data_IF_323738916449
#
_entry.id   IF_323738916449
#
_cell.length_a   1.000
_cell.length_b   1.000
_cell.length_c   1.000
_cell.angle_alpha   90.00
_cell.angle_beta   90.00
_cell.angle_gamma   90.00
#
_symmetry.space_group_name_H-M   'P 1'
#
loop_
_entity.id
_entity.type
_entity.pdbx_description
1 polymer ?
#
# COMPACT_ATOMS: atom_id res chain seq x y z
N UNK A 1 -1.34 -2.78 -25.65
CA UNK A 1 -1.75 -1.53 -24.91
C UNK A 1 -2.29 -0.49 -26.21
N UNK A 2 -3.12 0.37 -25.77
CA UNK A 2 -3.86 0.93 -26.35
C UNK A 2 -3.28 2.48 -26.35
N UNK A 3 -3.37 3.17 -27.46
CA UNK A 3 -2.60 4.82 -26.93
C UNK A 3 -3.20 5.33 -25.94
N UNK A 4 -4.33 5.33 -25.46
CA UNK A 4 -4.92 6.07 -24.45
C UNK A 4 -5.03 5.71 -23.27
N UNK A 5 -4.36 3.89 -23.01
CA UNK A 5 -3.80 3.29 -21.91
C UNK A 5 -2.14 4.22 -21.78
N UNK A 6 -1.34 4.09 -22.57
CA UNK A 6 -0.42 4.58 -22.90
C UNK A 6 -0.17 6.23 -22.68
N UNK A 7 -0.86 6.91 -22.92
CA UNK A 7 -1.00 8.43 -22.06
C UNK A 7 -1.33 8.68 -20.80
N UNK A 8 -2.36 7.56 -20.28
CA UNK A 8 -2.77 7.86 -18.86
C UNK A 8 -1.44 7.04 -17.85
N UNK A 9 -0.89 5.90 -17.96
CA UNK A 9 0.46 5.44 -17.95
C UNK A 9 1.25 6.48 -17.69
N UNK A 10 1.26 7.09 -19.05
CA UNK A 10 2.56 8.60 -18.86
C UNK A 10 1.70 9.85 -18.06
N UNK A 11 1.08 9.83 -17.49
CA UNK A 11 0.00 10.96 -16.77
C UNK A 11 0.70 10.49 -15.61
N UNK A 12 2.13 11.73 -15.36
CA UNK A 12 3.10 11.29 -14.20
C UNK A 12 2.38 11.49 -13.11
N UNK A 13 1.52 12.05 -12.72
CA UNK A 13 0.32 12.61 -11.81
C UNK A 13 -0.24 11.72 -11.25
N UNK A 14 -0.31 10.66 -12.03
CA UNK A 14 -1.14 8.90 -11.52
C UNK A 14 0.12 8.08 -10.90
N UNK A 15 1.17 8.40 -11.26
CA UNK A 15 2.46 7.49 -10.59
C UNK A 15 3.10 7.82 -8.98
N UNK A 16 2.05 9.03 -8.89
CA UNK A 16 2.94 9.45 -7.07
C UNK A 16 2.05 8.71 -6.12
N UNK A 17 2.80 8.06 -5.35
CA UNK A 17 2.64 7.38 -3.91
C UNK A 17 1.37 7.86 -2.97
N UNK A 18 0.37 8.65 -3.16
CA UNK A 18 -0.07 9.77 -2.37
C UNK A 18 -0.51 8.81 -0.77
N UNK A 19 -1.11 7.71 -1.15
CA UNK A 19 -1.68 7.12 -0.17
C UNK A 19 -0.37 6.73 1.02
N UNK A 20 0.65 6.20 0.56
CA UNK A 20 1.92 6.04 1.44
C UNK A 20 2.54 6.91 1.78
N UNK A 21 2.83 8.41 1.33
CA UNK A 21 2.80 9.31 1.93
C UNK A 21 2.04 9.89 2.72
N UNK A 22 0.50 10.00 3.06
CA UNK A 22 -0.18 9.76 3.82
C UNK A 22 0.48 9.09 4.64
N UNK A 23 0.39 7.71 4.42
CA UNK A 23 0.27 6.66 5.73
C UNK A 23 2.06 6.96 6.54
N UNK A 24 2.97 7.71 5.63
CA UNK A 24 4.03 7.61 5.91
C UNK A 24 3.60 9.42 7.35
N UNK A 25 3.24 10.12 7.06
CA UNK A 25 3.14 11.21 7.72
C UNK A 25 2.14 10.83 8.48
N UNK A 26 0.91 10.24 8.51
CA UNK A 26 -0.08 9.64 10.31
C UNK A 26 1.25 8.80 10.84
N UNK A 27 1.77 7.69 10.26
CA UNK A 27 2.83 7.21 11.44
C UNK A 27 3.56 8.21 12.08
N UNK A 28 4.31 9.13 11.36
CA UNK A 28 5.26 9.96 12.31
C UNK A 28 4.78 11.03 13.50
N UNK A 29 3.41 11.27 12.79
CA UNK A 29 2.76 12.09 13.73
C UNK A 29 2.16 11.21 15.12
N UNK A 30 1.92 10.05 15.00
CA UNK A 30 1.27 8.90 15.86
C UNK A 30 2.54 8.72 16.85
N UNK A 31 4.10 8.55 16.31
CA UNK A 31 5.25 8.17 16.95
C UNK A 31 5.15 9.89 17.61
N UNK A 32 5.24 10.81 17.41
CA UNK A 32 5.79 12.26 17.98
C UNK A 32 4.65 12.53 18.69
N UNK A 33 3.60 12.29 18.78
CA UNK A 33 2.40 13.32 19.89
C UNK A 33 1.99 11.76 20.56
N UNK A 34 2.12 10.78 20.12
CA UNK A 34 2.19 9.75 21.24
C UNK A 34 3.38 8.64 21.76
N UNK A 35 4.38 9.28 22.70
CA UNK A 35 5.52 8.70 23.20
C UNK A 35 5.36 7.36 23.96
N UNK A 36 5.51 6.54 23.32
CA UNK A 36 6.11 5.01 23.89
C UNK A 36 5.75 4.80 25.50
N UNK A 37 6.06 5.74 26.49
CA UNK A 37 5.81 5.70 27.73
C UNK A 37 5.00 5.56 28.49
N UNK A 38 3.94 6.43 27.43
CA UNK A 38 2.38 6.81 27.99
C UNK A 38 1.52 5.56 27.15
N UNK A 39 1.47 5.61 25.91
CA UNK A 39 1.09 4.53 24.78
C UNK A 39 1.86 3.77 24.06
N UNK A 40 2.18 2.97 24.46
CA UNK A 40 3.39 1.88 23.79
C UNK A 40 2.27 1.32 22.90
N UNK A 41 1.28 1.11 23.10
CA UNK A 41 -0.10 0.32 21.96
C UNK A 41 0.09 1.25 20.37
N UNK A 42 -0.48 2.32 20.71
CA UNK A 42 -0.70 3.37 19.27
C UNK A 42 0.74 3.64 19.15
N UNK A 43 1.55 3.97 19.96
CA UNK A 43 3.01 3.76 19.46
C UNK A 43 3.59 2.62 18.61
N UNK A 44 3.48 1.34 19.17
CA UNK A 44 3.84 0.48 18.15
C UNK A 44 2.75 0.11 16.93
N UNK A 45 1.76 0.57 16.95
CA UNK A 45 1.32 0.27 15.95
C UNK A 45 1.42 1.51 14.86
N UNK A 46 1.77 3.01 14.75
CA UNK A 46 2.29 3.89 14.23
C UNK A 46 3.64 3.73 14.04
N UNK A 47 4.43 3.30 14.45
CA UNK A 47 5.87 2.49 14.14
C UNK A 47 5.42 1.33 12.60
N UNK A 48 4.45 -0.03 13.09
CA UNK A 48 4.59 -0.46 12.40
C UNK A 48 3.57 -0.01 11.19
N UNK A 49 3.15 0.66 10.96
CA UNK A 49 2.25 1.77 9.94
C UNK A 49 3.16 2.36 9.46
N UNK A 50 4.19 3.22 9.79
CA UNK A 50 5.26 3.66 9.04
C UNK A 50 6.34 3.13 8.44
N UNK A 51 7.06 2.22 9.25
CA UNK A 51 7.64 0.95 8.44
C UNK A 51 7.37 0.17 7.25
N UNK A 52 6.05 -0.47 7.48
CA UNK A 52 5.43 -1.04 5.99
C UNK A 52 5.01 0.10 4.95
N UNK A 53 4.23 1.63 5.57
CA UNK A 53 4.12 1.94 4.53
C UNK A 53 5.74 2.51 3.96
N UNK A 54 7.08 2.96 4.27
CA UNK A 54 8.08 3.30 3.74
C UNK A 54 8.94 1.56 2.82
N UNK A 55 7.86 0.33 3.56
CA UNK A 55 7.74 -0.82 2.66
C UNK A 55 7.62 -1.00 1.45
N UNK A 56 5.96 -0.29 1.74
CA UNK A 56 4.87 -0.61 0.26
C UNK A 56 5.74 0.28 -1.28
N UNK A 57 6.92 1.27 -1.15
CA UNK A 57 6.93 2.02 -1.90
C UNK A 57 8.02 0.77 -2.84
N UNK A 58 8.94 0.60 -2.00
CA UNK A 58 9.64 -0.57 -3.34
C UNK A 58 9.01 -1.61 -3.70
N UNK A 59 8.07 -2.53 -2.28
CA UNK A 59 7.25 -3.48 -3.28
C UNK A 59 6.20 -3.45 -3.91
N UNK A 60 5.32 -1.67 -4.34
CA UNK A 60 4.83 -1.14 -5.58
C UNK A 60 5.55 -1.45 -6.78
N UNK A 61 7.06 -1.45 -6.72
CA UNK A 61 7.46 -0.51 -8.16
C UNK A 61 6.71 -1.71 -9.10
N UNK A 62 6.41 -3.28 -9.09
CA UNK A 62 6.09 -3.88 -10.04
C UNK A 62 4.62 -3.42 -10.79
N UNK A 63 3.85 -3.14 -9.36
CA UNK A 63 2.62 -2.53 -10.02
C UNK A 63 2.36 -1.44 -11.10
N UNK A 64 3.38 -0.95 -10.56
CA UNK A 64 3.29 0.52 -11.54
C UNK A 64 3.46 0.21 -13.05
N UNK A 65 4.18 -0.98 -13.68
CA UNK A 65 4.50 -1.84 -14.36
C UNK A 65 3.33 -2.17 -15.45
N UNK A 66 2.28 -2.92 -14.40
CA UNK A 66 1.18 -3.21 -14.79
C UNK A 66 0.20 -2.26 -15.46
N UNK A 67 -0.80 -2.99 -16.43
CA UNK A 67 -1.79 -2.12 -17.34
C UNK A 67 -2.70 -1.81 -16.19
N UNK A 68 -3.50 -0.28 -16.91
CA UNK A 68 -4.31 0.50 -16.04
C UNK A 68 -5.42 -0.12 -15.78
N UNK A 69 -6.00 -1.32 -16.77
CA UNK A 69 -6.80 -1.99 -16.81
C UNK A 69 -7.14 -3.33 -16.04
N UNK A 70 -5.74 -3.65 -15.30
CA UNK A 70 -6.02 -4.93 -14.87
C UNK A 70 -5.45 -4.84 -13.26
N UNK A 71 -6.55 -5.08 -12.96
CA UNK A 71 -6.67 -5.04 -11.62
C UNK A 71 -5.90 -6.37 -10.70
N UNK A 72 -5.94 -7.19 -11.54
CA UNK A 72 -5.47 -8.75 -11.00
C UNK A 72 -4.51 -8.90 -10.16
N UNK A 73 -3.06 -8.56 -10.40
CA UNK A 73 -1.97 -7.57 -9.79
C UNK A 73 -2.17 -6.85 -8.48
N UNK A 74 -3.02 -5.80 -8.81
CA UNK A 74 -3.28 -5.07 -7.24
C UNK A 74 -4.08 -6.01 -6.16
N UNK A 75 -5.16 -6.95 -6.76
CA UNK A 75 -5.47 -7.81 -5.61
C UNK A 75 -5.26 -8.93 -5.18
N UNK A 76 -4.11 -9.86 -6.66
CA UNK A 76 -3.02 -10.45 -5.81
C UNK A 76 -2.13 -9.88 -4.41
N UNK A 77 -1.37 -8.70 -4.76
CA UNK A 77 -0.91 -8.20 -3.51
C UNK A 77 -1.74 -8.18 -2.16
N UNK A 78 -3.11 -7.64 -2.07
CA UNK A 78 -3.85 -7.59 -1.18
C UNK A 78 -4.11 -8.90 -0.69
N UNK A 79 -4.81 -9.88 -1.38
CA UNK A 79 -4.85 -11.28 -0.69
C UNK A 79 -4.07 -11.73 -0.34
N UNK A 80 -2.37 -11.58 -0.80
CA UNK A 80 -1.05 -11.72 -0.30
C UNK A 80 -0.87 -11.69 1.11
N UNK A 81 -1.11 -10.02 1.61
CA UNK A 81 -1.11 -9.52 2.68
C UNK A 81 -1.83 -9.98 3.49
N UNK A 82 -3.32 -10.17 3.40
CA UNK A 82 -3.86 -11.04 3.91
C UNK A 82 -4.04 -11.77 4.43
N UNK A 83 -3.38 -12.79 3.85
CA UNK A 83 -2.97 -14.21 4.08
C UNK A 83 -1.34 -14.45 4.50
N UNK A 84 -0.61 -13.30 4.55
CA UNK A 84 0.00 -13.28 5.37
C UNK A 84 -0.16 -13.23 6.66
N UNK A 85 -1.24 -11.97 7.05
CA UNK A 85 -1.38 -11.86 8.34
C UNK A 85 -2.07 -12.49 8.67
N UNK A 86 -3.26 -13.95 8.22
CA UNK A 86 -4.09 -14.64 8.56
C UNK A 86 -2.80 -16.08 8.60
N UNK A 87 -2.06 -16.10 8.68
CA UNK A 87 -0.94 -16.89 8.73
C UNK A 87 0.15 -16.95 9.65
N UNK A 88 0.13 -15.55 10.23
CA UNK A 88 0.78 -15.10 11.52
C UNK A 88 -0.46 -15.56 12.81
N UNK A 89 -1.09 -15.01 12.77
CA UNK A 89 -2.90 -15.45 13.65
C UNK A 89 -2.69 -16.62 14.25
N UNK A 90 -2.50 -17.78 13.04
CA UNK A 90 -2.29 -19.10 12.90
C UNK A 90 -1.13 -19.71 13.84
N UNK A 91 -0.30 -18.84 13.66
CA UNK A 91 1.00 -19.74 14.77
C UNK A 91 0.68 -19.92 15.90
N UNK A 92 0.91 -21.36 16.90
CA UNK A 92 0.97 -20.95 18.29
C UNK A 92 1.75 -20.21 19.29
N UNK A 93 1.34 -19.40 20.23
CA UNK A 93 1.87 -18.77 21.15
C UNK A 93 3.59 -19.05 20.96
N UNK A 94 4.41 -17.85 20.35
CA UNK A 94 5.73 -18.89 20.37
C UNK A 94 6.45 -17.06 19.81
N UNK A 95 7.97 -17.29 20.19
CA UNK A 95 8.58 -16.21 19.42
C UNK A 95 9.36 -16.85 17.98
N UNK A 96 8.51 -16.54 16.75
CA UNK A 96 9.02 -16.75 15.55
C UNK A 96 9.48 -15.87 15.56
N UNK A 97 11.54 -16.67 14.52
CA UNK A 97 11.85 -15.58 13.92
C UNK A 97 11.01 -15.55 12.83
N UNK A 98 10.97 -14.20 12.10
CA UNK A 98 10.49 -13.28 11.29
C UNK A 98 9.16 -13.14 10.82
N UNK A 99 8.30 -13.27 12.22
CA UNK A 99 7.11 -13.14 12.26
C UNK A 99 7.12 -11.68 11.86
N UNK A 100 7.47 -11.18 12.59
CA UNK A 100 7.27 -9.35 12.78
C UNK A 100 7.68 -8.57 11.30
N UNK A 101 9.35 -9.42 10.43
CA UNK A 101 8.93 -9.09 9.01
C UNK A 101 8.24 -9.24 7.38
N UNK A 102 7.19 -10.88 8.59
CA UNK A 102 6.41 -11.59 7.23
C UNK A 102 5.20 -10.41 7.72
N UNK A 103 4.88 -9.79 8.77
CA UNK A 103 3.35 -9.09 9.17
C UNK A 103 3.84 -8.09 8.38
N UNK A 104 4.88 -6.60 8.48
CA UNK A 104 5.50 -5.45 7.74
C UNK A 104 5.58 -5.82 6.20
N UNK A 105 5.88 -6.88 5.79
CA UNK A 105 5.78 -7.21 4.11
C UNK A 105 4.41 -7.43 3.84
N UNK A 106 3.82 -8.13 4.75
CA UNK A 106 2.04 -8.05 4.94
C UNK A 106 1.30 -7.17 4.36
N UNK A 107 1.18 -6.20 5.03
CA UNK A 107 0.72 -4.83 5.77
C UNK A 107 1.13 -3.89 4.83
N UNK A 108 2.63 -3.96 4.01
CA UNK A 108 3.21 -3.02 2.50
C UNK A 108 2.46 -3.52 1.84
N UNK A 109 2.28 -5.07 1.24
CA UNK A 109 1.67 -5.54 0.00
C UNK A 109 0.11 -5.10 0.30
N UNK A 110 -1.01 -5.06 1.49
CA UNK A 110 -2.32 -4.45 1.26
C UNK A 110 -2.14 -2.95 1.11
N UNK A 111 -1.00 -2.28 1.47
CA UNK A 111 -1.64 -0.65 1.40
C UNK A 111 -1.06 -0.47 -0.06
N UNK A 112 0.55 -0.97 -0.61
CA UNK A 112 0.49 -1.22 -1.88
C UNK A 112 -0.61 -1.27 -3.32
N UNK A 113 -1.50 -2.59 -2.55
CA UNK A 113 -1.97 -2.87 -3.69
C UNK A 113 -3.15 -2.44 -3.50
N UNK A 114 -3.95 -1.52 -2.42
CA UNK A 114 -4.61 -0.66 -2.20
C UNK A 114 -4.69 0.53 -2.50
N UNK A 115 -3.36 1.23 -2.50
CA UNK A 115 -3.18 2.28 -2.77
C UNK A 115 -3.18 2.10 -4.91
N UNK A 116 -2.68 1.71 -5.98
CA UNK A 116 -2.49 0.96 -6.69
C UNK A 116 -4.16 0.82 -7.07
N UNK A 117 -4.77 -0.04 -6.41
CA UNK A 117 -6.58 -0.27 -6.93
C UNK A 117 -7.10 1.14 -7.24
N UNK A 118 -6.59 2.39 -6.17
CA UNK A 118 -7.26 3.55 -5.97
C UNK A 118 -6.60 4.17 -7.02
N UNK A 119 -5.65 4.64 -7.65
CA UNK A 119 -5.04 4.90 -8.14
C UNK A 119 -5.93 4.65 -10.00
N UNK A 120 -5.54 3.41 -9.71
CA UNK A 120 -6.03 2.82 -11.22
C UNK A 120 -7.81 3.25 -11.73
N UNK A 121 -8.42 2.92 -10.25
CA UNK A 121 -10.37 3.64 -10.32
C UNK A 121 -10.15 5.10 -10.90
N UNK A 122 -9.21 5.77 -10.16
CA UNK A 122 -9.31 7.44 -10.37
C UNK A 122 -9.05 7.53 -11.87
N UNK A 123 -7.89 7.01 -12.55
CA UNK A 123 -7.49 6.96 -13.83
C UNK A 123 -8.56 6.81 -14.79
N UNK A 124 -9.24 5.45 -14.58
CA UNK A 124 -10.08 5.25 -15.74
C UNK A 124 -11.19 5.82 -15.68
N UNK A 125 -11.72 6.37 -14.33
CA UNK A 125 -12.90 7.40 -14.22
C UNK A 125 -13.01 8.91 -15.06
N UNK A 126 -11.55 9.30 -14.68
CA UNK A 126 -11.05 10.50 -15.73
C UNK A 126 -11.01 10.07 -17.27
N UNK A 127 -10.19 9.20 -17.47
CA UNK A 127 -10.56 8.56 -19.26
C UNK A 127 -11.90 8.57 -19.72
N UNK A 128 -12.84 8.44 -19.01
CA UNK A 128 -14.20 8.17 -19.00
C UNK A 128 -14.73 9.43 -19.29
N UNK A 129 -14.48 10.47 -18.88
CA UNK A 129 -14.76 12.21 -18.57
C UNK A 129 -14.86 12.61 -19.85
N UNK A 130 -15.88 12.54 -21.20
CA UNK A 130 -15.77 13.05 -22.22
C UNK A 130 -15.07 14.70 -22.06
N UNK A 131 -14.58 15.17 -22.58
CA UNK A 131 -14.02 16.03 -23.02
C UNK A 131 -15.16 16.91 -24.18
N UNK A 132 -16.21 17.37 -23.12
CA UNK A 132 -17.25 18.75 -23.75
C UNK A 132 -16.33 19.39 -24.18
N UNK A 133 -16.39 19.52 -25.46
CA UNK A 133 -16.04 20.53 -26.18
C UNK A 133 -16.88 21.88 -25.93
#
# INVERSE_FOLDING_TARGET
MTKREQRLSRQGKFAWPIPEVLLILIGIVLLVFFPEDQYFDINTFGGMILASAVISLPIGIPLFLAKVGFFWFDFAYVVAGVLAYRYILGLPDGAYIGEGLILLVGIACVISGCSHTLRRILASRFAKKPRSK
#
